data_IF_699525836607
#
_entry.id   IF_699525836607
#
_cell.length_a   1.000
_cell.length_b   1.000
_cell.length_c   1.000
_cell.angle_alpha   90.00
_cell.angle_beta   90.00
_cell.angle_gamma   90.00
#
_symmetry.space_group_name_H-M   'P 1'
#
loop_
_entity.id
_entity.type
_entity.pdbx_description
1 polymer ?
#
# COMPACT_ATOMS: atom_id res chain seq x y z
N UNK A 1 11.36 4.35 -7.09
CA UNK A 1 11.98 3.90 -5.81
C UNK A 1 11.33 2.83 -5.66
N UNK A 2 11.98 1.15 -5.26
CA UNK A 2 11.81 0.30 -5.02
C UNK A 2 11.70 0.05 -3.32
N UNK A 3 10.84 -0.83 -2.87
CA UNK A 3 10.89 -0.33 -1.13
C UNK A 3 10.44 -1.96 -1.20
N UNK A 4 11.10 -2.42 -0.11
CA UNK A 4 10.60 -3.59 0.85
C UNK A 4 9.51 -3.89 1.38
N UNK A 5 9.42 -5.22 1.95
CA UNK A 5 8.05 -5.43 3.15
C UNK A 5 8.63 -4.45 4.22
N UNK A 6 9.61 -4.37 4.79
CA UNK A 6 10.02 -3.75 6.15
C UNK A 6 9.97 -2.13 5.38
N UNK A 7 9.90 -2.10 4.63
CA UNK A 7 10.12 -0.52 4.40
C UNK A 7 8.41 0.06 4.40
N UNK A 8 8.20 0.06 5.38
CA UNK A 8 6.46 0.35 5.59
C UNK A 8 6.17 2.07 4.97
N UNK A 9 4.90 1.90 4.35
CA UNK A 9 4.23 3.16 3.38
C UNK A 9 4.25 4.10 4.81
N UNK A 10 4.45 5.61 4.40
CA UNK A 10 4.28 6.70 5.37
C UNK A 10 2.84 7.33 5.03
N UNK A 11 2.93 8.59 6.03
CA UNK A 11 2.02 9.51 5.20
C UNK A 11 2.20 10.64 4.38
N UNK A 12 3.49 10.63 4.28
CA UNK A 12 4.02 11.23 2.62
C UNK A 12 3.76 10.69 1.53
N UNK A 13 3.28 9.51 1.32
CA UNK A 13 3.16 8.64 0.38
C UNK A 13 1.76 8.15 -0.09
N UNK A 14 0.34 8.76 1.25
CA UNK A 14 -1.18 8.69 1.40
C UNK A 14 -1.36 9.35 -0.45
N UNK A 15 -2.28 8.79 -0.99
CA UNK A 15 -2.67 9.77 -2.04
C UNK A 15 -1.97 9.49 -3.35
N UNK A 16 -0.30 8.69 -3.35
CA UNK A 16 0.08 8.26 -4.40
C UNK A 16 -0.31 7.36 -5.22
N UNK A 17 0.15 6.98 -6.49
CA UNK A 17 0.05 6.06 -7.03
C UNK A 17 1.15 4.78 -6.79
N UNK A 18 0.32 3.53 -6.14
CA UNK A 18 1.36 2.39 -6.06
C UNK A 18 1.55 1.46 -6.52
N UNK A 19 2.81 1.04 -7.03
CA UNK A 19 2.44 -0.77 -7.47
C UNK A 19 3.15 -1.56 -6.60
N UNK A 20 2.17 -3.26 -6.09
CA UNK A 20 2.72 -3.60 -4.66
C UNK A 20 2.29 -4.99 -5.86
N UNK A 21 4.11 -5.76 -5.30
CA UNK A 21 3.68 -7.57 -5.63
C UNK A 21 2.94 -7.99 -4.23
N UNK A 22 2.01 -8.99 -4.06
CA UNK A 22 1.42 -9.75 -3.00
C UNK A 22 2.43 -10.99 -3.09
N UNK A 23 2.11 -11.60 -1.71
CA UNK A 23 2.83 -12.95 -1.50
C UNK A 23 2.39 -13.77 -2.84
N UNK A 24 1.20 -14.37 -3.15
CA UNK A 24 1.39 -14.98 -4.36
C UNK A 24 1.67 -14.19 -5.69
N UNK A 25 2.70 -13.63 -5.94
CA UNK A 25 3.34 -13.64 -6.96
C UNK A 25 2.68 -12.16 -7.81
N UNK A 26 1.43 -11.46 -7.61
CA UNK A 26 0.22 -11.01 -8.38
C UNK A 26 1.33 -9.31 -8.13
N UNK A 27 1.10 -8.57 -9.05
CA UNK A 27 1.05 -7.48 -9.15
C UNK A 27 0.14 -6.60 -9.06
N UNK A 28 0.21 -5.81 -8.52
CA UNK A 28 -1.34 -4.60 -7.98
C UNK A 28 -1.05 -3.04 -8.49
N UNK A 29 -1.54 -2.46 -8.65
CA UNK A 29 -1.83 -1.08 -8.61
C UNK A 29 -3.25 -0.24 -8.58
N UNK A 30 -2.43 0.66 -7.43
CA UNK A 30 -3.81 0.94 -6.87
C UNK A 30 -3.42 2.60 -6.31
N UNK A 31 -3.96 3.30 -5.38
CA UNK A 31 -3.94 4.34 -4.62
C UNK A 31 -3.40 3.92 -3.74
N UNK A 32 -2.24 4.50 -2.19
CA UNK A 32 -2.50 4.25 -1.61
C UNK A 32 -3.07 5.26 -0.81
N UNK A 33 -4.17 4.68 -0.16
CA UNK A 33 -5.28 5.17 1.28
C UNK A 33 -4.07 4.81 2.56
N UNK A 34 -4.58 5.90 3.78
CA UNK A 34 -4.63 5.14 4.86
C UNK A 34 -5.57 5.65 5.35
N UNK A 35 -6.64 4.64 6.33
CA UNK A 35 -7.97 4.98 7.17
C UNK A 35 -7.29 4.99 8.98
N UNK A 36 -7.45 5.99 9.23
CA UNK A 36 -7.52 6.87 10.31
C UNK A 36 -8.34 7.07 11.20
N UNK A 37 -9.22 5.98 11.21
CA UNK A 37 -10.50 5.62 11.94
C UNK A 37 -10.10 5.23 13.22
N UNK A 38 -10.06 6.71 14.14
CA UNK A 38 -9.56 6.82 15.72
C UNK A 38 -8.42 6.21 16.34
N UNK A 39 -7.28 5.93 15.30
CA UNK A 39 -5.92 5.24 16.05
C UNK A 39 -4.82 6.02 15.92
N UNK A 40 -4.03 5.94 16.44
CA UNK A 40 -2.64 6.56 16.54
C UNK A 40 -2.07 5.83 15.29
N UNK A 41 -2.19 4.98 14.84
CA UNK A 41 -1.51 4.02 13.68
C UNK A 41 -2.55 3.93 12.66
N UNK A 42 -2.17 4.09 11.65
CA UNK A 42 -2.70 4.38 10.51
C UNK A 42 -2.84 3.10 9.39
N UNK A 43 -3.92 2.37 9.40
CA UNK A 43 -3.85 0.99 8.75
C UNK A 43 -3.39 1.46 7.24
N UNK A 44 -3.12 0.92 6.21
CA UNK A 44 -2.46 1.31 5.03
C UNK A 44 -3.08 0.61 4.20
N UNK A 45 -3.56 0.96 3.14
CA UNK A 45 -4.71 0.47 2.32
C UNK A 45 -4.18 0.69 0.59
N UNK A 46 -4.18 -0.25 -0.34
CA UNK A 46 -4.38 -0.26 -1.76
C UNK A 46 -5.48 -0.31 -2.57
N UNK A 47 -6.22 0.60 -2.89
CA UNK A 47 -7.74 1.37 -3.50
C UNK A 47 -7.03 1.04 -4.83
N UNK A 48 -7.63 -0.05 -5.60
CA UNK A 48 -8.03 -0.79 -7.13
C UNK A 48 -9.20 -0.41 -7.55
N UNK A 49 -9.74 -0.89 -8.84
CA UNK A 49 -11.10 -0.93 -9.13
C UNK A 49 -11.14 -1.79 -8.62
N UNK A 50 -10.89 -3.15 -8.15
CA UNK A 50 -11.67 -4.48 -7.45
C UNK A 50 -11.75 -4.31 -6.29
N UNK A 51 -11.72 -3.52 -5.62
CA UNK A 51 -11.29 -3.29 -4.17
C UNK A 51 -10.16 -2.90 -3.41
N UNK A 52 -10.17 -2.59 -2.13
CA UNK A 52 -9.31 -1.91 -1.45
C UNK A 52 -8.14 -3.31 -0.62
N UNK A 53 -6.95 -3.28 -0.58
CA UNK A 53 -6.15 -4.38 0.16
C UNK A 53 -5.12 -4.20 0.84
N UNK A 54 -4.72 -4.31 1.98
CA UNK A 54 -4.43 -4.20 3.34
C UNK A 54 -3.12 -4.01 3.02
N UNK A 55 -2.13 -2.95 3.27
CA UNK A 55 -1.10 -3.04 3.23
C UNK A 55 0.27 -3.81 3.94
N UNK A 56 -0.65 -4.40 4.84
CA UNK A 56 0.12 -6.11 5.46
C UNK A 56 0.46 -7.04 4.55
N UNK A 57 -0.04 -7.13 3.21
CA UNK A 57 0.09 -8.36 3.00
C UNK A 57 1.36 -8.01 1.31
N UNK A 58 2.13 -6.82 1.05
CA UNK A 58 3.15 -6.35 -0.02
C UNK A 58 3.93 -7.54 0.11
N UNK A 59 5.41 -8.01 -0.41
CA UNK A 59 6.35 -8.58 -0.69
C UNK A 59 6.95 -7.27 -0.72
N UNK A 60 6.54 -6.57 -1.55
CA UNK A 60 7.54 -5.38 -2.60
C UNK A 60 6.09 -4.21 -2.64
N UNK A 61 7.04 -3.12 -2.73
CA UNK A 61 5.89 -1.97 -3.65
C UNK A 61 7.03 -1.29 -3.90
N UNK A 62 6.23 0.25 -4.60
CA UNK A 62 6.68 1.14 -5.25
C UNK A 62 5.82 2.50 -5.71
N UNK A 63 5.97 3.33 -5.22
CA UNK A 63 5.70 4.89 -5.96
C UNK A 63 6.03 4.99 -7.34
N UNK A 64 4.80 5.29 -8.38
CA UNK A 64 5.12 5.45 -9.67
C UNK A 64 4.13 6.79 -9.77
#
# INVERSE_FOLDING_TARGET
MIHESDDWPDWQDVGKRVEVELEDGRTVTGLLNADTAGSDNPIFEIETADGAFPFGYPVRWRVI
#
